data_IF_667375997428
#
_entry.id   IF_667375997428
#
_cell.length_a   1.000
_cell.length_b   1.000
_cell.length_c   1.000
_cell.angle_alpha   90.00
_cell.angle_beta   90.00
_cell.angle_gamma   90.00
#
_symmetry.space_group_name_H-M   'P 1'
#
loop_
_entity.id
_entity.type
_entity.pdbx_description
1 polymer ?
#
# COMPACT_ATOMS: atom_id res chain seq x y z
N UNK A 1 -5.53 1.01 -5.70
CA UNK A 1 -6.51 -0.14 -6.20
C UNK A 1 -7.51 -0.15 -5.09
N UNK A 2 -7.43 -1.36 -3.92
CA UNK A 2 -8.24 -1.30 -2.79
C UNK A 2 -9.25 -0.65 -2.90
N UNK A 3 -8.58 1.30 -2.34
CA UNK A 3 -9.27 2.14 -1.54
C UNK A 3 -10.71 2.57 -3.24
N UNK A 4 -10.61 1.78 -4.15
CA UNK A 4 -11.15 2.24 -5.12
C UNK A 4 -12.38 1.55 -5.47
N UNK A 5 -11.58 0.21 -5.04
CA UNK A 5 -12.80 -1.56 -5.67
C UNK A 5 -14.18 -0.98 -4.66
N UNK A 6 -13.25 -0.48 -2.88
CA UNK A 6 -14.16 -0.08 -1.75
C UNK A 6 -15.20 0.72 -2.60
N UNK A 7 -14.65 1.93 -2.37
CA UNK A 7 -15.63 3.13 -3.08
C UNK A 7 -16.24 3.08 -4.23
N UNK A 8 -16.40 2.31 -5.28
CA UNK A 8 -16.92 1.98 -6.70
C UNK A 8 -18.33 0.72 -5.83
N UNK A 9 -17.73 -0.12 -4.96
CA UNK A 9 -18.86 -1.29 -4.78
C UNK A 9 -19.88 -0.44 -3.93
N UNK A 10 -19.54 0.21 -2.85
CA UNK A 10 -20.31 1.37 -2.14
C UNK A 10 -21.57 2.34 -2.94
N UNK A 11 -20.82 3.03 -3.54
CA UNK A 11 -21.39 4.03 -4.64
C UNK A 11 -22.32 3.52 -5.76
N UNK A 12 -21.77 2.24 -6.15
CA UNK A 12 -22.94 1.50 -7.00
C UNK A 12 -24.10 0.29 -5.92
N UNK A 13 -23.70 0.26 -4.79
CA UNK A 13 -24.52 -0.28 -4.27
C UNK A 13 -25.75 1.16 -3.37
N UNK A 14 -25.19 2.23 -3.15
CA UNK A 14 -25.83 3.37 -3.07
C UNK A 14 -26.83 3.42 -4.22
N UNK A 15 -26.58 3.60 -5.15
CA UNK A 15 -27.40 3.77 -6.52
C UNK A 15 -28.54 2.66 -6.54
N UNK A 16 -27.64 1.63 -6.46
CA UNK A 16 -29.00 0.09 -6.99
C UNK A 16 -30.07 0.19 -6.25
N UNK A 17 -29.63 0.47 -4.87
CA UNK A 17 -30.55 0.16 -3.64
C UNK A 17 -31.30 1.39 -3.20
N UNK A 18 -30.93 2.69 -3.55
CA UNK A 18 -32.00 3.92 -3.35
C UNK A 18 -33.00 3.58 -4.47
N UNK A 19 -32.33 3.25 -5.78
CA UNK A 19 -33.40 3.11 -6.88
C UNK A 19 -34.56 1.65 -6.53
N UNK A 20 -34.37 0.70 -5.70
CA UNK A 20 -35.18 -0.54 -5.64
C UNK A 20 -35.82 0.13 -4.44
N UNK A 21 -35.49 0.92 -3.76
CA UNK A 21 -36.58 1.86 -2.73
C UNK A 21 -37.46 2.98 -3.35
N UNK A 22 -36.95 3.55 -4.38
CA UNK A 22 -38.13 4.57 -4.97
C UNK A 22 -39.35 4.07 -6.26
N UNK A 23 -38.44 2.71 -6.77
CA UNK A 23 -39.69 2.35 -7.41
C UNK A 23 -40.52 1.37 -7.19
N UNK A 24 -41.61 1.41 -7.98
CA UNK A 24 -42.35 0.31 -7.66
C UNK A 24 -42.02 -0.85 -9.04
N UNK A 25 -41.57 -1.99 -8.32
CA UNK A 25 -41.11 -3.02 -9.58
C UNK A 25 -42.72 -3.95 -9.97
N UNK A 26 -42.88 -3.86 -11.14
CA UNK A 26 -43.89 -4.62 -11.99
C UNK A 26 -43.24 -5.86 -12.20
N UNK A 27 -43.80 -6.64 -11.34
CA UNK A 27 -43.16 -8.37 -11.31
C UNK A 27 -44.33 -8.66 -12.53
N UNK A 28 -44.72 -8.30 -13.01
CA UNK A 28 -45.00 -9.04 -14.08
C UNK A 28 -44.53 -9.18 -15.68
N UNK A 29 -43.73 -7.81 -15.62
CA UNK A 29 -43.33 -7.68 -16.82
C UNK A 29 -41.99 -8.73 -16.85
N UNK A 30 -41.42 -9.40 -18.40
CA UNK A 30 -40.80 -9.94 -18.74
C UNK A 30 -39.24 -9.48 -18.58
N UNK A 31 -38.21 -10.23 -17.53
CA UNK A 31 -36.81 -9.74 -17.08
C UNK A 31 -37.20 -9.03 -16.22
N UNK A 32 -37.99 -8.63 -15.14
CA UNK A 32 -38.28 -8.03 -13.93
C UNK A 32 -37.23 -8.58 -12.63
N UNK A 33 -37.59 -9.90 -12.77
CA UNK A 33 -36.57 -10.92 -11.72
C UNK A 33 -34.54 -10.90 -12.32
N UNK A 34 -35.20 -10.82 -13.53
CA UNK A 34 -33.41 -10.60 -13.84
C UNK A 34 -32.66 -9.28 -13.52
N UNK A 35 -33.67 -8.13 -14.15
CA UNK A 35 -33.47 -7.05 -13.23
C UNK A 35 -33.38 -6.57 -11.87
N UNK A 36 -33.81 -7.38 -11.18
CA UNK A 36 -33.96 -7.15 -9.29
C UNK A 36 -32.21 -8.04 -9.26
N UNK A 37 -32.38 -9.24 -9.53
CA UNK A 37 -30.81 -9.56 -9.45
C UNK A 37 -29.74 -8.93 -9.94
N UNK A 38 -29.72 -8.67 -11.08
CA UNK A 38 -28.65 -7.20 -11.24
C UNK A 38 -28.42 -6.27 -10.40
N UNK A 39 -29.40 -5.55 -10.09
CA UNK A 39 -29.25 -4.62 -8.87
C UNK A 39 -28.95 -4.80 -7.68
N UNK A 40 -29.11 -6.41 -7.47
CA UNK A 40 -28.55 -6.78 -5.94
C UNK A 40 -27.43 -7.34 -5.97
N UNK A 41 -27.18 -8.02 -7.00
CA UNK A 41 -25.51 -8.60 -7.08
C UNK A 41 -24.86 -7.52 -7.66
N UNK A 42 -24.93 -6.72 -8.65
CA UNK A 42 -24.37 -5.63 -9.65
C UNK A 42 -22.80 -5.04 -8.63
N UNK A 43 -23.25 -4.59 -7.38
CA UNK A 43 -23.02 -3.39 -6.50
C UNK A 43 -21.69 -4.62 -6.13
N UNK A 44 -21.40 -5.81 -6.16
CA UNK A 44 -20.51 -7.19 -5.55
C UNK A 44 -19.65 -7.47 -6.78
N UNK A 45 -19.73 -7.22 -7.96
CA UNK A 45 -18.40 -7.23 -9.24
C UNK A 45 -17.38 -7.20 -8.81
N UNK A 46 -16.99 -6.32 -7.86
CA UNK A 46 -15.62 -5.37 -7.96
C UNK A 46 -15.18 -6.65 -6.05
N UNK A 47 -16.09 -7.62 -5.56
CA UNK A 47 -15.99 -8.09 -4.35
C UNK A 47 -14.57 -8.89 -4.54
N UNK A 48 -14.77 -9.79 -5.70
CA UNK A 48 -12.74 -10.69 -5.94
C UNK A 48 -12.10 -9.80 -5.57
N UNK A 49 -11.96 -8.75 -6.47
CA UNK A 49 -10.23 -7.96 -6.69
C UNK A 49 -10.22 -7.30 -5.43
N UNK A 50 -11.61 -7.30 -4.61
CA UNK A 50 -11.41 -6.32 -3.00
C UNK A 50 -10.79 -7.11 -1.99
N UNK A 51 -11.22 -8.33 -2.06
CA UNK A 51 -10.69 -9.61 -1.33
C UNK A 51 -9.60 -10.04 -1.50
N UNK A 52 -9.13 -10.56 -3.08
CA UNK A 52 -7.77 -10.66 -3.07
C UNK A 52 -6.59 -9.52 -2.68
N UNK A 53 -6.96 -8.48 -2.74
CA UNK A 53 -5.91 -7.32 -2.07
C UNK A 53 -6.13 -7.22 -0.55
N UNK A 54 -7.27 -7.55 0.22
CA UNK A 54 -7.46 -7.54 1.29
C UNK A 54 -6.62 -8.86 2.35
N UNK A 55 -6.96 -10.04 0.76
CA UNK A 55 -5.86 -10.95 1.24
C UNK A 55 -4.25 -11.11 1.59
N UNK A 56 -3.93 -10.05 0.72
CA UNK A 56 -2.47 -9.48 0.15
C UNK A 56 -2.05 -9.07 1.17
N UNK A 57 -2.55 -7.91 1.97
CA UNK A 57 -2.49 -7.13 2.54
C UNK A 57 -2.35 -7.81 3.71
N UNK A 58 -3.17 -8.80 4.63
CA UNK A 58 -3.13 -9.60 5.93
C UNK A 58 -2.10 -10.57 5.38
N UNK A 59 -1.32 -10.66 4.18
CA UNK A 59 -0.79 -12.22 3.91
C UNK A 59 0.92 -11.26 3.52
N UNK A 60 1.47 -10.38 3.53
CA UNK A 60 2.58 -9.84 2.96
C UNK A 60 2.73 -8.91 4.41
N UNK A 61 4.07 -9.10 5.09
CA UNK A 61 4.44 -8.49 6.54
C UNK A 61 5.23 -7.21 5.12
N UNK A 62 5.83 -6.22 6.20
CA UNK A 62 7.38 -5.45 6.00
C UNK A 62 8.02 -6.53 5.63
N UNK A 63 9.56 -5.89 4.90
CA UNK A 63 10.71 -5.96 5.17
C UNK A 63 11.33 -5.70 6.26
N UNK A 64 12.05 -6.78 7.38
CA UNK A 64 13.00 -6.35 8.51
C UNK A 64 14.13 -6.53 8.26
N UNK A 65 14.89 -5.34 8.06
CA UNK A 65 16.43 -5.70 7.89
C UNK A 65 16.75 -5.65 9.46
N UNK A 66 17.35 -6.75 9.83
CA UNK A 66 18.01 -6.55 11.65
C UNK A 66 19.52 -7.00 11.57
N UNK A 67 19.87 -5.37 11.55
CA UNK A 67 21.51 -5.02 11.93
C UNK A 67 22.60 -6.34 13.19
N UNK A 68 22.15 -6.89 13.83
CA UNK A 68 22.64 -7.63 14.86
C UNK A 68 22.90 -9.04 14.09
N UNK A 69 21.88 -9.74 13.65
CA UNK A 69 22.17 -10.87 12.90
C UNK A 69 22.67 -11.01 11.37
N UNK A 70 22.85 -9.89 11.09
CA UNK A 70 22.44 -9.79 9.60
C UNK A 70 21.91 -10.50 8.43
N UNK A 71 20.12 -10.37 8.83
CA UNK A 71 19.64 -10.84 8.31
C UNK A 71 17.84 -9.93 7.26
N UNK A 72 17.89 -10.24 6.75
CA UNK A 72 16.45 -9.73 6.42
C UNK A 72 15.40 -10.31 6.53
N UNK A 73 14.12 -10.32 7.41
CA UNK A 73 12.69 -11.06 7.28
C UNK A 73 12.17 -10.56 6.73
N UNK A 74 11.44 -11.47 6.10
CA UNK A 74 10.24 -11.40 5.08
C UNK A 74 8.96 -12.33 4.94
N UNK A 75 8.33 -12.18 5.37
CA UNK A 75 6.67 -13.02 5.55
C UNK A 75 5.76 -12.57 4.04
N UNK A 76 5.95 -13.96 3.45
CA UNK A 76 5.22 -14.01 1.78
C UNK A 76 4.34 -15.49 2.11
N UNK A 77 2.76 -14.37 2.20
CA UNK A 77 1.43 -15.53 2.86
C UNK A 77 1.80 -16.38 4.09
N UNK A 78 2.58 -17.32 4.02
CA UNK A 78 2.61 -18.35 5.46
C UNK A 78 4.05 -18.78 5.24
N UNK A 79 5.03 -18.28 4.27
CA UNK A 79 6.31 -18.30 4.32
C UNK A 79 7.17 -17.54 4.93
N UNK A 80 8.32 -17.70 5.95
CA UNK A 80 8.76 -17.11 6.10
C UNK A 80 10.12 -16.64 5.28
N UNK A 81 10.68 -16.06 4.89
CA UNK A 81 11.96 -15.72 3.78
C UNK A 81 13.20 -15.17 4.46
N UNK A 82 14.24 -15.74 5.22
CA UNK A 82 15.20 -15.24 5.76
C UNK A 82 16.14 -15.14 4.64
N UNK A 83 16.64 -13.62 4.56
CA UNK A 83 18.19 -13.96 3.59
C UNK A 83 19.43 -13.27 4.60
N UNK A 84 20.41 -13.91 3.95
CA UNK A 84 21.86 -13.19 4.78
C UNK A 84 22.53 -12.00 4.11
N UNK A 85 22.46 -10.68 4.79
CA UNK A 85 22.75 -9.93 4.56
C UNK A 85 24.25 -10.11 3.46
N UNK A 86 24.75 -10.46 3.90
CA UNK A 86 26.30 -10.75 4.02
C UNK A 86 26.48 -11.29 2.32
N UNK A 87 25.02 -12.36 1.72
CA UNK A 87 25.31 -13.26 0.97
C UNK A 87 24.47 -12.70 -0.20
N UNK A 88 23.83 -11.44 -0.08
CA UNK A 88 22.85 -10.39 -0.54
C UNK A 88 23.73 -9.80 -1.56
N UNK A 89 22.79 -9.92 -3.03
CA UNK A 89 23.65 -8.90 -3.85
C UNK A 89 22.65 -8.25 -4.65
N UNK A 90 22.50 -7.07 -4.93
CA UNK A 90 21.62 -5.66 -5.32
C UNK A 90 21.52 -5.61 -7.11
N UNK A 91 20.75 -5.52 -7.88
CA UNK A 91 21.07 -5.37 -9.01
C UNK A 91 19.56 -4.63 -9.42
N UNK A 92 19.78 -3.95 -10.53
CA UNK A 92 18.72 -2.97 -11.21
C UNK A 92 17.87 -3.38 -11.76
N UNK A 93 16.42 -3.56 -11.25
CA UNK A 93 14.93 -3.93 -12.09
C UNK A 93 14.24 -2.98 -12.33
N UNK A 94 14.36 -3.13 -13.96
CA UNK A 94 13.42 -2.44 -14.61
C UNK A 94 11.96 -2.80 -14.78
N UNK A 95 10.71 -2.31 -15.04
CA UNK A 95 9.53 -2.69 -15.07
C UNK A 95 8.77 -1.66 -16.03
N UNK A 96 8.63 -2.06 -17.20
CA UNK A 96 7.89 -1.35 -17.86
C UNK A 96 6.05 -1.40 -17.67
N UNK A 97 5.27 -0.46 -17.15
CA UNK A 97 3.71 -0.70 -17.16
C UNK A 97 2.75 0.06 -17.78
N UNK A 98 1.81 -0.35 -18.87
CA UNK A 98 1.18 0.92 -19.48
C UNK A 98 0.15 1.03 -18.47
N UNK A 99 -0.24 2.23 -18.71
CA UNK A 99 -1.26 3.37 -17.50
C UNK A 99 -2.30 3.68 -17.79
N UNK A 100 -2.75 2.99 -19.21
CA UNK A 100 -3.96 3.15 -19.83
C UNK A 100 -4.06 4.36 -21.25
N UNK A 101 -3.24 5.48 -20.72
CA UNK A 101 -2.37 6.26 -21.67
C UNK A 101 -1.37 5.89 -22.04
N UNK A 102 -0.36 5.43 -21.38
CA UNK A 102 1.26 5.10 -22.25
C UNK A 102 1.77 4.12 -21.41
N UNK A 103 2.79 4.28 -21.60
CA UNK A 103 4.29 2.88 -21.03
C UNK A 103 4.39 4.26 -20.21
N UNK A 104 4.67 3.45 -19.24
CA UNK A 104 5.76 3.89 -18.04
C UNK A 104 6.68 3.17 -17.80
N UNK A 105 8.11 3.68 -17.76
CA UNK A 105 9.21 2.35 -17.24
C UNK A 105 9.95 2.94 -15.79
N UNK A 106 9.68 2.13 -15.26
CA UNK A 106 9.81 2.84 -13.56
C UNK A 106 11.33 1.27 -12.94
N UNK A 107 12.09 2.22 -12.56
CA UNK A 107 13.27 1.40 -12.12
C UNK A 107 12.74 1.13 -10.34
N UNK A 108 13.78 -0.26 -9.71
CA UNK A 108 14.04 -0.08 -8.52
C UNK A 108 15.10 -1.36 -8.28
N UNK A 109 15.44 -1.21 -7.06
CA UNK A 109 17.13 -2.09 -6.70
C UNK A 109 15.67 -3.40 -6.16
N UNK A 110 16.32 -4.07 -7.32
CA UNK A 110 16.06 -5.79 -6.72
C UNK A 110 17.07 -6.30 -5.95
N UNK A 111 17.26 -7.59 -5.02
CA UNK A 111 17.99 -7.44 -4.39
C UNK A 111 18.00 -9.26 -3.72
N UNK A 112 18.66 -10.01 -3.83
CA UNK A 112 18.48 -11.74 -3.10
C UNK A 112 19.99 -12.33 -3.18
N UNK A 113 19.23 -13.35 -2.17
CA UNK A 113 20.56 -14.42 -1.84
C UNK A 113 21.13 -14.83 -3.06
N UNK A 114 22.32 -14.67 -3.22
CA UNK A 114 23.51 -15.59 -4.25
C UNK A 114 23.21 -17.03 -3.71
N UNK A 115 22.51 -17.76 -4.89
CA UNK A 115 22.22 -19.47 -5.02
C UNK A 115 23.92 -20.30 -5.13
N UNK A 116 23.74 -21.44 -4.70
CA UNK A 116 25.33 -22.08 -5.08
C UNK A 116 25.72 -22.31 -6.48
N UNK A 117 25.18 -22.17 -7.49
CA UNK A 117 25.47 -21.59 -9.21
C UNK A 117 25.98 -20.38 -9.36
N UNK A 118 25.78 -19.56 -7.84
CA UNK A 118 26.58 -18.29 -8.18
C UNK A 118 25.23 -17.26 -8.81
N UNK A 119 24.15 -17.92 -9.26
CA UNK A 119 23.21 -16.93 -10.08
C UNK A 119 22.06 -15.91 -8.99
N UNK A 120 21.63 -15.49 -9.39
CA UNK A 120 20.35 -15.10 -8.80
C UNK A 120 18.88 -14.70 -9.68
N UNK A 121 18.13 -15.47 -9.02
CA UNK A 121 16.62 -15.53 -9.46
C UNK A 121 15.71 -14.78 -9.13
N UNK A 122 14.81 -13.95 -10.39
CA UNK A 122 13.98 -13.14 -9.73
C UNK A 122 13.13 -13.23 -8.78
N UNK A 123 12.85 -15.09 -8.90
CA UNK A 123 11.67 -15.51 -7.79
C UNK A 123 11.69 -15.27 -6.32
N UNK A 124 13.43 -15.54 -6.56
CA UNK A 124 13.96 -14.79 -4.56
C UNK A 124 14.11 -13.46 -4.41
N UNK A 125 14.21 -12.46 -5.22
CA UNK A 125 14.29 -10.99 -5.81
C UNK A 125 13.29 -10.70 -4.65
N UNK A 126 13.86 -9.62 -3.35
CA UNK A 126 12.64 -8.62 -2.91
C UNK A 126 13.16 -7.26 -3.84
N UNK A 127 11.99 -6.77 -4.20
CA UNK A 127 12.77 -5.54 -4.85
C UNK A 127 11.72 -3.95 -3.98
N UNK A 128 12.62 -3.16 -4.03
CA UNK A 128 12.32 -1.34 -3.44
C UNK A 128 12.05 -0.96 -4.80
N UNK A 129 11.51 0.34 -4.75
CA UNK A 129 11.30 1.83 -5.83
C UNK A 129 12.71 2.13 -5.57
N UNK A 130 13.37 2.61 -6.86
CA UNK A 130 14.25 3.68 -6.92
C UNK A 130 13.84 5.11 -6.41
N UNK A 131 15.25 5.93 -5.53
CA UNK A 131 14.64 7.22 -5.05
C UNK A 131 14.25 7.66 -5.86
N UNK A 132 14.24 8.06 -7.54
CA UNK A 132 13.25 8.70 -7.79
C UNK A 132 13.28 7.70 -9.33
N UNK A 133 12.04 6.71 -9.17
CA UNK A 133 11.57 5.72 -9.93
C UNK A 133 10.85 6.36 -11.66
N UNK A 134 10.83 7.10 -11.58
CA UNK A 134 10.49 7.66 -12.54
C UNK A 134 12.08 8.16 -13.86
N UNK A 135 13.20 8.09 -13.15
CA UNK A 135 14.39 8.17 -13.93
C UNK A 135 14.83 6.92 -13.78
N UNK A 136 15.87 7.20 -15.17
CA UNK A 136 16.49 5.97 -15.00
C UNK A 136 17.80 6.06 -14.82
N UNK A 137 18.22 7.05 -14.32
CA UNK A 137 19.83 7.06 -13.82
C UNK A 137 19.78 5.58 -12.78
N UNK A 138 20.53 5.04 -13.00
CA UNK A 138 21.08 3.73 -11.84
C UNK A 138 21.90 4.12 -10.60
N UNK A 139 22.54 6.00 -10.19
CA UNK A 139 22.54 6.37 -9.35
C UNK A 139 21.51 6.65 -8.18
N UNK A 140 19.95 6.55 -8.75
CA UNK A 140 18.82 6.62 -7.59
C UNK A 140 18.84 4.92 -7.17
N UNK A 141 19.27 4.40 -7.98
CA UNK A 141 18.98 2.48 -7.50
C UNK A 141 20.03 2.20 -6.53
N UNK A 142 21.58 3.00 -7.16
CA UNK A 142 22.30 2.68 -6.07
C UNK A 142 22.11 3.46 -4.77
N UNK A 143 22.11 4.45 -4.73
CA UNK A 143 21.68 5.44 -3.22
C UNK A 143 20.68 4.50 -2.13
N UNK A 144 19.92 4.10 -3.10
CA UNK A 144 18.82 3.30 -1.97
C UNK A 144 19.76 1.86 -1.59
N UNK A 145 20.40 1.20 -2.38
CA UNK A 145 21.38 0.15 -2.03
C UNK A 145 22.64 0.55 -1.09
N UNK A 146 22.79 1.63 -0.91
CA UNK A 146 24.05 1.88 0.02
C UNK A 146 23.37 3.05 1.26
N UNK A 147 22.21 3.57 1.19
CA UNK A 147 21.28 3.58 2.52
C UNK A 147 20.80 2.29 2.64
N UNK A 148 20.67 1.10 2.71
CA UNK A 148 20.65 -0.07 3.22
C UNK A 148 21.59 -0.55 3.64
N UNK A 149 22.87 -0.79 2.92
CA UNK A 149 24.28 -0.89 3.23
C UNK A 149 24.95 -0.06 4.77
N UNK A 150 24.48 1.59 4.55
CA UNK A 150 24.86 2.06 5.76
C UNK A 150 24.05 1.73 6.73
N UNK A 151 22.67 1.34 6.43
CA UNK A 151 21.98 1.00 7.69
C UNK A 151 22.45 0.22 8.64
N UNK A 152 22.63 -1.35 7.96
CA UNK A 152 22.86 -2.44 8.14
C UNK A 152 24.28 -2.64 9.04
N UNK A 153 25.06 -1.62 8.36
CA UNK A 153 26.69 -1.60 8.96
C UNK A 153 26.56 -0.75 10.21
N UNK A 154 26.30 0.85 10.09
CA UNK A 154 26.50 1.47 11.24
C UNK A 154 25.10 2.02 11.69
N UNK A 155 23.85 1.05 11.68
CA UNK A 155 22.48 2.10 12.36
C UNK A 155 22.26 3.15 12.22
N UNK A 156 21.11 3.45 12.48
CA UNK A 156 20.08 4.70 12.17
C UNK A 156 21.10 5.87 12.36
N UNK A 157 21.81 5.72 12.91
CA UNK A 157 22.38 7.40 13.98
C UNK A 157 23.73 8.02 12.29
N UNK A 158 24.43 7.08 11.64
CA UNK A 158 25.03 7.47 10.69
C UNK A 158 24.02 7.62 9.36
N UNK A 159 22.26 7.60 9.34
CA UNK A 159 21.98 7.82 8.30
C UNK A 159 21.50 8.96 7.86
N UNK A 160 21.90 9.02 6.86
CA UNK A 160 21.32 10.82 6.26
C UNK A 160 19.84 11.12 7.00
N UNK A 161 19.57 12.60 7.68
CA UNK A 161 18.83 13.03 7.90
C UNK A 161 17.52 12.20 6.25
N UNK A 162 16.18 12.21 7.08
CA UNK A 162 15.22 12.19 6.33
C UNK A 162 14.78 13.85 5.45
N UNK A 163 15.02 13.21 4.22
CA UNK A 163 14.34 14.20 3.29
C UNK A 163 12.69 15.10 3.90
N UNK A 164 12.43 15.77 3.17
CA UNK A 164 11.20 16.28 2.88
C UNK A 164 10.30 15.21 2.49
N UNK A 165 8.86 15.07 3.22
CA UNK A 165 8.44 13.90 3.05
C UNK A 165 7.22 14.26 1.86
N UNK A 166 7.16 13.24 1.07
CA UNK A 166 6.96 13.08 -0.39
C UNK A 166 5.49 13.17 -0.19
N UNK A 167 4.35 14.11 -0.11
CA UNK A 167 3.14 14.14 0.13
C UNK A 167 2.48 12.78 -0.76
N UNK A 168 2.94 13.19 -2.50
CA UNK A 168 2.31 12.19 -3.05
C UNK A 168 2.54 10.32 -2.46
N UNK A 169 3.33 10.14 -1.86
CA UNK A 169 3.67 8.63 -1.93
C UNK A 169 3.04 8.48 -0.07
N UNK A 170 2.74 9.43 0.67
CA UNK A 170 1.79 8.71 2.07
C UNK A 170 0.81 7.61 1.32
N UNK A 171 0.37 7.76 0.59
CA UNK A 171 -0.93 6.98 0.76
C UNK A 171 -0.65 5.68 -0.36
N UNK A 172 0.76 5.35 -0.84
CA UNK A 172 1.18 4.13 -1.16
C UNK A 172 1.86 3.26 -0.24
N UNK A 173 2.92 4.20 0.95
CA UNK A 173 3.12 3.45 1.87
C UNK A 173 2.34 3.36 2.78
N UNK A 174 0.80 3.62 3.20
CA UNK A 174 -0.23 3.41 4.09
C UNK A 174 -1.12 2.32 3.80
N UNK A 175 -1.29 1.02 4.37
CA UNK A 175 -2.62 0.31 4.10
C UNK A 175 -3.88 1.34 4.00
N UNK A 176 -4.11 2.30 5.04
CA UNK A 176 -5.22 3.39 5.51
C UNK A 176 -4.39 3.94 5.87
N UNK A 177 -4.78 5.52 6.03
CA UNK A 177 -4.73 6.83 6.89
C UNK A 177 -6.04 6.87 7.45
N UNK A 178 -5.64 6.95 8.82
CA UNK A 178 -6.80 7.81 9.77
C UNK A 178 -7.50 8.97 9.07
N UNK A 179 -8.72 9.53 9.69
CA UNK A 179 -9.66 10.38 8.65
C UNK A 179 -8.96 11.89 9.46
N UNK A 180 -8.39 11.95 10.17
CA UNK A 180 -7.01 12.96 10.81
C UNK A 180 -6.12 12.79 9.77
N UNK A 181 -5.28 11.87 9.22
CA UNK A 181 -4.20 12.25 8.46
C UNK A 181 -4.79 12.64 7.03
N UNK A 182 -6.14 11.56 6.69
CA UNK A 182 -6.43 11.96 5.20
C UNK A 182 -7.35 13.40 5.24
N UNK A 183 -7.82 14.24 5.67
CA UNK A 183 -7.65 15.40 6.03
C UNK A 183 -6.51 15.99 5.84
N UNK A 184 -5.58 15.99 6.60
CA UNK A 184 -4.52 16.90 6.51
C UNK A 184 -3.73 16.65 5.07
N UNK A 185 -3.81 15.29 4.82
CA UNK A 185 -2.81 14.69 3.49
C UNK A 185 -4.09 15.20 2.27
N UNK A 186 -5.34 15.09 2.04
CA UNK A 186 -5.70 15.44 0.98
C UNK A 186 -6.31 17.18 0.96
N UNK A 187 -5.71 17.60 2.01
CA UNK A 187 -6.33 19.41 2.08
C UNK A 187 -5.81 20.19 1.11
N UNK A 188 -6.37 20.72 0.48
CA UNK A 188 -5.53 22.02 -0.39
C UNK A 188 -4.54 23.20 0.37
N UNK A 189 -4.78 23.14 1.32
CA UNK A 189 -4.09 24.03 2.32
C UNK A 189 -3.11 23.46 3.53
N UNK A 190 -2.45 24.02 3.61
CA UNK A 190 -1.37 23.48 5.12
C UNK A 190 -1.98 23.26 6.10
N UNK A 191 -1.23 22.00 6.73
CA UNK A 191 -1.94 21.52 7.89
C UNK A 191 -1.11 21.97 8.94
N UNK A 192 0.17 22.31 8.80
CA UNK A 192 1.49 22.80 10.12
C UNK A 192 1.78 21.41 10.30
N UNK A 193 2.12 20.32 9.45
CA UNK A 193 3.16 18.74 9.99
C UNK A 193 4.41 19.76 9.84
N UNK A 194 5.35 18.82 10.68
CA UNK A 194 6.58 19.17 9.98
C UNK A 194 7.34 18.94 9.09
N UNK A 195 8.10 19.80 8.72
CA UNK A 195 8.69 19.37 7.10
C UNK A 195 7.62 19.85 5.98
N UNK A 196 6.93 20.70 6.24
CA UNK A 196 5.25 20.95 5.19
C UNK A 196 6.06 22.36 4.49
N UNK A 197 6.78 22.46 3.84
CA UNK A 197 7.23 23.49 2.86
C UNK A 197 6.44 23.45 1.33
N UNK A 198 5.31 22.64 1.51
CA UNK A 198 4.97 23.21 0.21
C UNK A 198 3.30 23.09 0.53
N UNK A 199 2.60 24.39 0.15
CA UNK A 199 0.86 24.86 -0.22
C UNK A 199 0.87 24.12 -1.25
N UNK A 200 -0.46 23.39 -1.84
CA UNK A 200 -0.71 23.52 -3.28
C UNK A 200 -0.84 24.83 -3.84
N UNK A 201 -0.29 24.90 -5.45
CA UNK A 201 0.10 26.19 -5.94
C UNK A 201 -1.27 26.25 -6.16
N UNK A 202 -2.04 27.71 -6.48
CA UNK A 202 -2.84 28.43 -6.11
C UNK A 202 -4.07 28.08 -7.18
N UNK A 203 -2.93 28.19 -8.47
CA UNK A 203 -3.66 27.54 -9.61
C UNK A 203 -4.41 26.11 -9.90
N UNK A 204 -4.12 25.29 -9.22
CA UNK A 204 -4.09 23.93 -9.00
C UNK A 204 -5.92 24.19 -8.08
N UNK A 205 -6.24 24.88 -7.38
CA UNK A 205 -7.36 25.20 -6.48
C UNK A 205 -8.28 24.43 -7.32
N UNK A 206 -8.78 24.65 -8.60
CA UNK A 206 -10.02 24.03 -8.98
C UNK A 206 -9.88 22.73 -9.60
N UNK A 207 -8.52 21.91 -9.52
CA UNK A 207 -8.70 20.36 -9.63
C UNK A 207 -8.87 20.01 -8.39
N UNK A 208 -8.44 20.76 -7.28
CA UNK A 208 -8.31 20.52 -5.69
C UNK A 208 -9.88 20.68 -5.33
N UNK A 209 -10.74 21.14 -5.96
CA UNK A 209 -12.30 21.65 -5.23
C UNK A 209 -12.57 20.29 -5.77
N UNK A 210 -12.68 19.57 -6.85
CA UNK A 210 -12.71 17.64 -7.38
C UNK A 210 -12.19 16.86 -6.45
N UNK A 211 -11.07 17.21 -6.68
CA UNK A 211 -10.11 15.70 -5.78
C UNK A 211 -9.97 15.98 -4.70
N UNK A 212 -10.27 17.06 -3.72
CA UNK A 212 -10.29 16.65 -2.70
C UNK A 212 -11.11 15.74 -1.91
N UNK A 213 -12.97 16.70 -2.29
CA UNK A 213 -14.12 15.41 -1.91
C UNK A 213 -13.89 13.92 -2.27
N UNK A 214 -13.53 14.04 -3.31
CA UNK A 214 -13.47 12.33 -3.85
C UNK A 214 -12.12 11.87 -3.23
N UNK A 215 -10.96 11.82 -2.91
CA UNK A 215 -9.92 10.99 -2.46
C UNK A 215 -10.44 11.40 -1.22
N UNK A 216 -10.53 12.04 -0.18
CA UNK A 216 -10.96 12.08 1.18
C UNK A 216 -12.41 11.05 1.34
N UNK A 217 -13.37 11.32 0.79
CA UNK A 217 -14.30 10.13 0.66
C UNK A 217 -13.63 8.53 0.51
N UNK A 218 -13.06 8.45 -0.40
CA UNK A 218 -12.23 7.08 -0.95
C UNK A 218 -11.48 6.77 -0.02
N UNK A 219 -10.86 7.44 0.85
CA UNK A 219 -10.42 7.48 2.17
C UNK A 219 -10.62 7.08 3.11
N UNK A 220 -11.63 7.89 3.54
CA UNK A 220 -12.58 7.48 5.17
C UNK A 220 -13.60 6.12 4.62
N UNK A 221 -13.81 5.81 3.69
CA UNK A 221 -14.31 4.29 3.13
C UNK A 221 -13.53 3.32 3.02
N UNK A 222 -12.38 3.24 2.78
CA UNK A 222 -11.57 2.64 2.96
C UNK A 222 -10.84 2.04 4.05
N UNK A 223 -10.88 3.74 5.08
CA UNK A 223 -10.36 3.76 6.47
C UNK A 223 -11.81 2.85 7.40
N UNK A 224 -12.93 2.67 6.82
CA UNK A 224 -13.71 1.79 7.52
C UNK A 224 -14.08 0.44 7.74
N UNK A 225 -13.64 0.56 6.07
CA UNK A 225 -13.23 -0.89 5.68
C UNK A 225 -12.61 -2.07 6.55
N UNK A 226 -11.01 -1.28 6.54
CA UNK A 226 -9.84 -1.78 7.42
C UNK A 226 -10.49 -1.50 8.90
N UNK A 227 -11.34 -1.21 9.54
CA UNK A 227 -11.61 -0.97 10.86
C UNK A 227 -12.83 -2.36 11.16
N UNK A 228 -13.37 -2.36 10.03
CA UNK A 228 -14.22 -3.37 9.92
C UNK A 228 -14.26 -4.79 9.82
N UNK A 229 -13.16 -5.11 9.22
CA UNK A 229 -12.69 -6.42 8.55
C UNK A 229 -11.44 -6.17 9.22
N UNK A 230 -10.72 -5.46 10.07
CA UNK A 230 -9.70 -5.45 10.90
C UNK A 230 -8.36 -5.77 9.81
N UNK A 231 -8.51 -5.19 8.46
CA UNK A 231 -7.54 -5.03 7.82
C UNK A 231 -6.08 -4.34 7.92
N UNK A 232 -5.02 -5.24 8.29
CA UNK A 232 -3.52 -4.72 8.91
C UNK A 232 -3.02 -5.37 7.76
N UNK A 233 -1.40 -4.66 8.19
CA UNK A 233 -0.38 -5.62 7.49
C UNK A 233 -0.51 -6.94 8.31
N UNK A 234 0.41 -7.89 8.14
CA UNK A 234 0.84 -9.15 8.20
C UNK A 234 1.76 -8.62 10.22
N UNK A 235 1.67 -9.32 11.31
CA UNK A 235 2.35 -9.17 12.03
C UNK A 235 3.73 -9.37 11.45
N UNK A 236 5.03 -8.29 12.21
CA UNK A 236 6.09 -8.84 11.74
C UNK A 236 6.69 -10.17 12.75
N UNK A 237 7.55 -10.73 11.65
CA UNK A 237 8.21 -12.38 12.28
C UNK A 237 9.07 -11.72 13.73
N UNK A 238 8.61 -13.32 14.62
CA UNK A 238 9.06 -12.49 15.79
C UNK A 238 10.37 -12.91 15.58
N UNK A 239 10.99 -14.10 14.94
CA UNK A 239 12.59 -13.79 14.62
C UNK A 239 13.47 -12.50 13.85
N UNK A 240 12.40 -11.74 13.66
CA UNK A 240 13.07 -10.31 13.14
C UNK A 240 13.63 -9.34 14.24
N UNK A 241 13.26 -9.99 15.92
CA UNK A 241 13.43 -9.29 16.62
C UNK A 241 14.48 -9.55 17.87
N UNK A 242 15.19 -8.70 18.41
CA UNK A 242 16.10 -8.90 19.37
C UNK A 242 15.34 -9.34 20.75
N UNK A 243 14.11 -9.00 20.98
CA UNK A 243 13.33 -9.32 22.02
C UNK A 243 11.91 -9.52 21.39
N UNK A 244 10.90 -10.44 22.09
CA UNK A 244 9.81 -10.43 21.38
C UNK A 244 8.53 -9.54 21.10
N UNK A 245 8.37 -9.17 20.63
CA UNK A 245 7.90 -7.86 20.62
C UNK A 245 6.40 -7.78 21.68
N UNK A 246 5.76 -6.74 22.91
CA UNK A 246 5.50 -6.98 24.00
C UNK A 246 4.16 -6.69 23.75
N UNK A 247 3.54 -7.16 22.36
CA UNK A 247 2.17 -7.26 22.24
C UNK A 247 1.59 -8.24 21.94
N UNK A 248 0.97 -9.36 22.79
CA UNK A 248 0.21 -9.99 22.07
C UNK A 248 -1.00 -10.42 23.96
N UNK A 249 0.01 -10.53 25.19
CA UNK A 249 -0.56 -10.59 26.54
C UNK A 249 -1.87 -9.99 26.74
N UNK A 250 -2.12 -8.77 26.45
CA UNK A 250 -3.59 -8.38 27.46
C UNK A 250 -4.91 -8.25 26.26
N UNK A 251 -5.07 -9.30 26.13
CA UNK A 251 -7.19 -9.55 26.47
C UNK A 251 -6.83 -10.77 26.85
N UNK A 252 -7.49 -10.57 28.44
CA UNK A 252 -7.58 -11.80 29.60
C UNK A 252 -7.36 -11.50 30.77
N UNK A 253 -8.46 -10.67 31.10
CA UNK A 253 -9.17 -10.41 32.81
C UNK A 253 -9.83 -8.74 32.85
N UNK A 254 -11.41 -9.11 31.94
CA UNK A 254 -11.95 -8.85 33.00
C UNK A 254 -12.47 -9.02 33.89
N UNK A 255 -12.11 -8.63 35.28
CA UNK A 255 -12.73 -9.14 36.59
C UNK A 255 -14.28 -8.33 36.59
#
# INVERSE_FOLDING_TARGET
MAKMCTATILAIAIVSYTGFFTHSINYQQEGAYVFIAIQLLGPFIFTPFLAYRVFLIKKLSEIYLNRATKKIYYKRINTLMVIDWNNTRGGIFKRTEFGGSSFTTSYALAFAPRREDGSLHQKDCLWIDSNEPTESGVKHVAEVWEYLRHFMNHGPDKLPPPGEPNWWHKPLHAICLTPAEAWRHYAPWRTGEPGEMQGKKNWQLPFWAVLFPYNLSVALCWYGICRLFNVRAAPPPPEAFEEAPAHSTKKGKRT
#
